data_IF_799386870059
#
_entry.id   IF_799386870059
#
_cell.length_a   1.000
_cell.length_b   1.000
_cell.length_c   1.000
_cell.angle_alpha   90.00
_cell.angle_beta   90.00
_cell.angle_gamma   90.00
#
_symmetry.space_group_name_H-M   'P 1'
#
loop_
_entity.id
_entity.type
_entity.pdbx_description
1 polymer ?
#
# COMPACT_ATOMS: atom_id res chain seq x y z
N UNK A 1 17.94 15.19 -12.15
CA UNK A 1 17.81 13.82 -11.22
C UNK A 1 16.16 13.15 -11.14
N UNK A 2 16.35 12.04 -11.12
CA UNK A 2 14.71 11.68 -11.32
C UNK A 2 14.29 11.45 -9.91
N UNK A 3 12.91 11.61 -9.25
CA UNK A 3 12.63 11.06 -8.22
C UNK A 3 11.28 10.14 -8.91
N UNK A 4 11.43 8.78 -8.59
CA UNK A 4 10.58 7.72 -8.48
C UNK A 4 9.66 7.40 -7.30
N UNK A 5 8.33 7.52 -7.39
CA UNK A 5 7.72 7.20 -6.09
C UNK A 5 6.89 5.67 -6.69
N UNK A 6 6.48 4.71 -5.74
CA UNK A 6 6.69 3.57 -6.21
C UNK A 6 5.38 2.95 -5.16
N UNK A 7 4.17 3.76 -5.26
CA UNK A 7 2.86 3.76 -4.58
C UNK A 7 1.80 2.73 -4.95
N UNK A 8 1.36 1.77 -3.86
CA UNK A 8 0.98 0.79 -3.28
C UNK A 8 -0.67 1.27 -3.37
N UNK A 9 -1.72 0.82 -4.07
CA UNK A 9 -2.68 1.01 -3.76
C UNK A 9 -3.65 -0.10 -3.05
N UNK A 10 -4.84 0.34 -2.44
CA UNK A 10 -6.03 -0.54 -2.03
C UNK A 10 -5.50 -0.76 -0.42
N UNK A 11 -4.68 0.26 0.23
CA UNK A 11 -4.41 0.10 1.39
C UNK A 11 -5.17 0.51 2.78
N UNK A 12 -5.76 -0.33 3.68
CA UNK A 12 -7.25 -0.12 4.56
C UNK A 12 -8.12 -1.14 4.00
N UNK A 13 -7.91 -2.22 2.66
CA UNK A 13 -9.08 -2.88 1.86
C UNK A 13 -9.50 -4.15 2.98
N UNK A 14 -8.73 -4.71 3.13
CA UNK A 14 -8.79 -5.45 4.21
C UNK A 14 -7.27 -6.48 4.82
N UNK A 15 -7.73 -6.85 5.73
CA UNK A 15 -6.23 -7.25 6.84
C UNK A 15 -5.10 -8.13 5.88
N UNK A 16 -5.12 -8.69 4.63
CA UNK A 16 -4.62 -9.45 4.27
C UNK A 16 -3.84 -8.81 2.97
N UNK A 17 -4.20 -7.91 2.68
CA UNK A 17 -3.50 -6.57 1.52
C UNK A 17 -2.57 -5.73 2.33
N UNK A 18 -3.41 -5.06 3.46
CA UNK A 18 -2.93 -4.33 4.59
C UNK A 18 -1.11 -5.00 4.84
N UNK A 19 -1.10 -6.22 5.27
CA UNK A 19 -0.12 -6.90 5.67
C UNK A 19 1.33 -7.27 4.17
N UNK A 20 0.37 -7.07 3.26
CA UNK A 20 1.26 -7.20 1.74
C UNK A 20 1.71 -5.83 1.88
N UNK A 21 0.72 -4.91 1.68
CA UNK A 21 1.44 -4.10 1.49
C UNK A 21 2.44 -3.15 2.44
N UNK A 22 2.43 -3.54 3.57
CA UNK A 22 3.51 -3.32 4.73
C UNK A 22 4.83 -4.07 4.96
N UNK A 23 4.65 -5.34 4.24
CA UNK A 23 5.89 -5.85 3.93
C UNK A 23 6.73 -5.12 2.60
N UNK A 24 6.14 -4.89 1.51
CA UNK A 24 6.42 -4.44 0.25
C UNK A 24 7.02 -2.96 0.57
N UNK A 25 6.62 -1.96 1.86
CA UNK A 25 6.94 -0.77 2.04
C UNK A 25 7.90 -1.27 3.28
N UNK A 26 8.03 -1.96 3.76
CA UNK A 26 8.99 -2.00 5.05
C UNK A 26 10.59 -2.78 4.22
N UNK A 27 10.15 -3.98 3.40
CA UNK A 27 11.56 -4.86 3.05
C UNK A 27 11.56 -4.63 1.33
N UNK A 28 10.47 -4.27 0.68
CA UNK A 28 10.90 -4.21 -0.86
C UNK A 28 10.51 -2.32 -1.07
N UNK A 29 10.27 -2.31 -2.71
CA UNK A 29 10.63 -1.22 -2.91
C UNK A 29 9.23 -0.21 -3.11
N UNK A 30 8.52 -0.75 -2.71
CA UNK A 30 7.03 0.09 -2.03
C UNK A 30 7.78 1.59 -1.42
N UNK A 31 7.19 3.19 -1.74
CA UNK A 31 7.76 4.09 -1.09
C UNK A 31 6.44 5.33 -0.61
N UNK A 32 5.31 4.60 -0.64
CA UNK A 32 4.21 5.01 -0.62
C UNK A 32 2.68 4.21 -0.98
N UNK A 33 1.65 4.93 -0.23
CA UNK A 33 0.50 4.36 -0.30
C UNK A 33 -0.68 5.20 0.23
N UNK A 34 -1.60 4.96 -0.53
CA UNK A 34 -3.18 5.26 -0.64
C UNK A 34 -4.12 4.67 0.35
N UNK A 35 -4.74 5.56 1.16
CA UNK A 35 -5.65 4.77 2.10
C UNK A 35 -7.06 4.80 1.55
N UNK A 36 -8.23 3.64 1.98
CA UNK A 36 -9.27 3.83 1.42
C UNK A 36 -10.23 3.48 2.75
N UNK A 37 -10.69 4.79 2.95
CA UNK A 37 -11.32 5.28 4.53
C UNK A 37 -12.86 4.42 3.97
N UNK A 38 -13.16 3.66 3.24
CA UNK A 38 -14.78 3.28 3.39
C UNK A 38 -14.35 2.13 2.20
N UNK A 39 -13.78 1.14 2.89
CA UNK A 39 -13.33 -0.25 1.85
C UNK A 39 -15.15 -1.03 2.27
N UNK A 40 -15.77 -1.17 0.85
CA UNK A 40 -17.15 -1.79 1.08
C UNK A 40 -17.17 -3.36 0.78
N UNK A 41 -15.83 -3.75 0.58
CA UNK A 41 -15.68 -5.73 0.68
C UNK A 41 -14.16 -5.30 1.57
N UNK A 42 -14.47 -6.85 1.88
CA UNK A 42 -13.37 -7.54 2.40
C UNK A 42 -13.70 -8.96 2.57
#
# INVERSE_FOLDING_TARGET
MLRLIINADDFGLCDSVNKGILDCYKTGLVSDFSFIINPRLC
#
